data_IF_576101324685
#
_entry.id   IF_576101324685
#
_cell.length_a   1.000
_cell.length_b   1.000
_cell.length_c   1.000
_cell.angle_alpha   90.00
_cell.angle_beta   90.00
_cell.angle_gamma   90.00
#
_symmetry.space_group_name_H-M   'P 1'
#
loop_
_entity.id
_entity.type
_entity.pdbx_description
1 polymer ?
#
# COMPACT_ATOMS: atom_id res chain seq x y z
N UNK A 1 -19.25 -16.82 -7.76
CA UNK A 1 -18.06 -15.95 -8.29
C UNK A 1 -16.58 -16.41 -8.09
N UNK A 2 -15.82 -16.94 -8.91
CA UNK A 2 -14.48 -17.36 -8.59
C UNK A 2 -13.73 -16.54 -8.21
N UNK A 3 -12.46 -17.01 -7.60
CA UNK A 3 -11.45 -16.54 -7.29
C UNK A 3 -10.55 -15.97 -8.10
N UNK A 4 -9.82 -14.56 -8.22
CA UNK A 4 -8.80 -14.17 -8.95
C UNK A 4 -7.52 -14.11 -8.37
N UNK A 5 -6.48 -14.04 -8.84
CA UNK A 5 -4.62 -13.83 -8.64
C UNK A 5 -4.51 -12.75 -8.21
N UNK A 6 -5.10 -11.34 -8.30
CA UNK A 6 -4.93 -10.34 -7.76
C UNK A 6 -5.95 -9.35 -7.66
N UNK A 7 -6.01 -8.21 -6.54
CA UNK A 7 -6.56 -7.52 -6.19
C UNK A 7 -7.40 -6.90 -7.85
N UNK A 8 -9.08 -6.96 -7.68
CA UNK A 8 -10.00 -7.23 -8.58
C UNK A 8 -9.82 -5.36 -8.88
N UNK A 9 -10.51 -5.00 -10.37
CA UNK A 9 -11.48 -3.32 -9.72
C UNK A 9 -12.23 -3.37 -8.75
N UNK A 10 -13.01 -3.03 -8.21
CA UNK A 10 -14.17 -2.60 -7.47
C UNK A 10 -14.38 -3.32 -6.28
N UNK A 11 -15.08 -3.83 -5.84
CA UNK A 11 -15.59 -4.08 -4.12
C UNK A 11 -15.37 -5.77 -4.93
N UNK A 12 -14.29 -6.49 -3.39
CA UNK A 12 -14.21 -7.49 -3.32
C UNK A 12 -14.42 -7.91 -1.71
N UNK A 13 -14.71 -9.77 -1.89
CA UNK A 13 -14.50 -9.94 -0.15
C UNK A 13 -13.16 -10.23 -0.15
N UNK A 14 -12.44 -10.59 0.88
CA UNK A 14 -11.33 -11.33 1.09
C UNK A 14 -11.60 -12.48 2.29
N UNK A 15 -11.54 -13.44 1.59
CA UNK A 15 -12.39 -14.59 2.20
C UNK A 15 -11.10 -15.59 2.85
N UNK A 16 -11.20 -15.83 4.35
CA UNK A 16 -10.58 -17.30 4.70
C UNK A 16 -10.11 -18.64 3.21
N UNK A 17 -9.06 -18.98 3.15
CA UNK A 17 -9.27 -20.28 1.79
C UNK A 17 -9.62 -21.79 2.39
N UNK A 18 -9.52 -21.81 3.64
CA UNK A 18 -9.76 -23.15 4.05
C UNK A 18 -11.38 -23.20 4.83
N UNK A 19 -12.02 -22.07 4.96
CA UNK A 19 -13.05 -21.64 5.97
C UNK A 19 -13.98 -20.95 5.55
N UNK A 20 -15.38 -20.77 5.99
CA UNK A 20 -16.40 -20.02 5.47
C UNK A 20 -15.92 -18.70 6.18
N UNK A 21 -15.14 -18.05 6.67
CA UNK A 21 -14.56 -16.77 7.10
C UNK A 21 -14.29 -15.47 6.19
N UNK A 22 -14.71 -14.41 6.38
CA UNK A 22 -14.10 -13.63 5.17
C UNK A 22 -13.49 -12.21 6.38
N UNK A 23 -12.22 -11.13 6.23
CA UNK A 23 -11.86 -10.62 6.97
C UNK A 23 -13.27 -9.25 7.09
N UNK A 24 -13.51 -9.00 8.08
CA UNK A 24 -15.18 -8.18 9.19
C UNK A 24 -14.26 -6.68 9.67
N UNK A 25 -14.63 -6.16 9.27
CA UNK A 25 -14.26 -4.76 10.18
C UNK A 25 -15.20 -5.21 11.68
N UNK A 26 -14.61 -5.10 12.85
CA UNK A 26 -15.43 -5.47 13.83
C UNK A 26 -16.91 -4.55 14.09
N UNK A 27 -17.93 -4.81 14.18
CA UNK A 27 -19.18 -4.33 14.51
C UNK A 27 -19.60 -3.58 13.30
N UNK A 28 -18.60 -3.54 12.43
CA UNK A 28 -19.13 -2.65 11.13
C UNK A 28 -18.43 -1.02 12.13
N UNK A 29 -17.51 -0.82 12.93
CA UNK A 29 -17.00 0.33 13.30
C UNK A 29 -16.43 1.13 12.07
N UNK A 30 -16.60 2.83 12.37
CA UNK A 30 -16.73 3.47 11.40
C UNK A 30 -15.24 4.49 12.02
N UNK A 31 -14.61 4.43 13.07
CA UNK A 31 -13.67 4.70 13.67
C UNK A 31 -12.34 4.24 13.57
N UNK A 32 -11.06 4.61 13.37
CA UNK A 32 -9.80 4.93 13.38
C UNK A 32 -9.80 3.85 14.86
N UNK A 33 -8.44 3.00 14.68
CA UNK A 33 -8.30 1.86 15.49
C UNK A 33 -9.52 1.00 15.53
N UNK A 34 -10.33 0.36 15.06
CA UNK A 34 -11.44 -0.69 14.95
C UNK A 34 -10.88 -1.87 14.91
N UNK A 35 -10.64 -2.92 15.38
CA UNK A 35 -10.22 -4.16 15.08
C UNK A 35 -10.52 -4.97 13.43
N UNK A 36 -9.76 -5.34 12.98
CA UNK A 36 -10.37 -6.30 12.14
C UNK A 36 -10.50 -7.73 12.25
N UNK A 37 -11.17 -8.21 12.06
CA UNK A 37 -11.51 -9.90 12.75
C UNK A 37 -11.85 -10.71 11.55
N UNK A 38 -12.30 -12.06 11.71
CA UNK A 38 -12.77 -12.65 11.09
C UNK A 38 -14.60 -12.87 11.27
N UNK A 39 -15.12 -13.37 10.37
CA UNK A 39 -16.36 -13.60 10.86
C UNK A 39 -17.13 -14.19 9.14
N UNK A 40 -18.11 -15.24 9.53
CA UNK A 40 -18.87 -15.71 8.57
C UNK A 40 -19.28 -14.93 7.73
N UNK A 41 -18.45 -15.16 6.36
CA UNK A 41 -18.91 -14.60 4.65
C UNK A 41 -20.78 -13.99 5.07
N UNK A 42 -21.44 -12.90 5.20
CA UNK A 42 -22.39 -12.07 5.17
C UNK A 42 -23.29 -12.44 3.81
N UNK A 43 -24.00 -12.43 3.40
CA UNK A 43 -24.68 -12.85 2.21
C UNK A 43 -25.77 -11.57 2.11
N UNK A 44 -25.92 -10.79 3.53
CA UNK A 44 -26.70 -9.64 3.14
C UNK A 44 -25.92 -8.57 4.49
N UNK A 45 -26.61 -7.20 4.37
CA UNK A 45 -25.86 -6.17 4.88
C UNK A 45 -24.06 -6.64 5.27
N UNK A 46 -23.24 -6.95 4.12
CA UNK A 46 -22.34 -7.65 4.16
C UNK A 46 -21.55 -6.36 3.81
N UNK A 47 -21.35 -5.17 3.71
CA UNK A 47 -20.55 -3.66 3.47
C UNK A 47 -19.59 -3.78 4.50
N UNK A 48 -19.76 -4.48 5.54
CA UNK A 48 -18.54 -4.46 6.60
C UNK A 48 -17.41 -5.05 6.34
N UNK A 49 -17.55 -6.37 5.10
CA UNK A 49 -16.40 -7.37 5.10
C UNK A 49 -16.16 -6.77 3.31
N UNK A 50 -16.75 -6.10 3.07
CA UNK A 50 -16.52 -5.40 1.29
C UNK A 50 -14.83 -4.33 1.09
N UNK A 51 -14.09 -4.93 0.74
CA UNK A 51 -13.09 -3.90 0.45
C UNK A 51 -12.72 -3.32 -0.80
N UNK A 52 -12.30 -2.61 -1.17
CA UNK A 52 -11.50 -2.04 -2.57
C UNK A 52 -10.05 -1.49 -2.49
N UNK A 53 -9.36 -2.19 -3.33
CA UNK A 53 -7.84 -1.51 -3.79
C UNK A 53 -7.73 -0.73 -4.84
N UNK A 54 -7.54 0.46 -3.84
CA UNK A 54 -6.84 1.47 -4.65
C UNK A 54 -5.18 2.20 -4.31
N UNK A 55 -4.78 1.99 -5.29
CA UNK A 55 -2.93 2.65 -4.78
C UNK A 55 -1.94 1.41 -3.62
N UNK A 56 -2.41 0.94 -3.68
CA UNK A 56 -2.03 -0.11 -2.30
C UNK A 56 -2.68 -0.35 -1.18
N UNK A 57 -4.15 0.76 -0.94
CA UNK A 57 -4.78 0.65 0.17
C UNK A 57 -6.28 -0.44 -0.10
N UNK A 58 -6.27 -0.80 0.88
CA UNK A 58 -7.79 -2.00 1.14
C UNK A 58 -8.53 -1.14 2.04
N UNK A 59 -9.27 -0.32 1.29
CA UNK A 59 -10.57 0.73 1.55
C UNK A 59 -11.53 -0.17 2.16
N UNK A 60 -12.56 0.01 3.25
CA UNK A 60 -13.25 -0.86 3.72
C UNK A 60 -14.85 0.14 3.05
N UNK A 61 -15.91 -0.94 2.32
CA UNK A 61 -17.13 -0.39 1.84
C UNK A 61 -17.91 0.71 2.89
N UNK A 62 -17.93 0.43 3.91
CA UNK A 62 -18.53 0.66 5.17
C UNK A 62 -18.10 2.23 6.10
N UNK A 63 -16.67 2.07 5.99
CA UNK A 63 -16.05 2.72 6.80
C UNK A 63 -15.20 4.54 5.79
N UNK A 64 -15.07 3.57 4.59
CA UNK A 64 -14.18 4.31 3.66
C UNK A 64 -12.94 4.36 4.65
N UNK A 65 -12.14 3.97 5.59
CA UNK A 65 -11.04 3.87 6.11
C UNK A 65 -10.61 2.85 5.47
N UNK A 66 -9.16 2.36 5.82
CA UNK A 66 -8.17 1.76 5.23
C UNK A 66 -7.51 1.00 6.39
N UNK A 67 -7.11 -0.70 5.66
CA UNK A 67 -6.75 -1.54 6.58
C UNK A 67 -5.31 -1.11 6.87
N UNK A 68 -5.00 -1.13 8.11
CA UNK A 68 -3.52 -0.53 8.67
C UNK A 68 -3.05 -1.67 9.70
N UNK A 69 -1.46 -1.84 9.82
CA UNK A 69 -0.80 -2.44 10.60
C UNK A 69 -0.57 -1.32 11.52
N UNK A 70 -1.20 -1.30 12.88
CA UNK A 70 -1.20 -0.55 14.07
C UNK A 70 0.52 -0.81 14.92
N UNK A 71 0.63 0.76 14.72
CA UNK A 71 1.97 0.66 15.66
C UNK A 71 3.17 0.52 14.46
N UNK A 72 3.15 -0.01 13.29
CA UNK A 72 4.03 -0.59 12.55
C UNK A 72 4.42 -1.55 11.83
N UNK A 73 5.41 -1.64 11.00
CA UNK A 73 5.48 -2.90 9.56
C UNK A 73 5.99 -3.80 10.85
N UNK A 74 5.69 -4.64 11.83
CA UNK A 74 5.57 -5.77 12.48
C UNK A 74 5.73 -7.15 12.84
N UNK A 75 6.18 -8.16 13.54
CA UNK A 75 5.25 -9.00 13.35
C UNK A 75 4.47 -8.88 14.84
N UNK A 76 3.40 -9.45 15.06
CA UNK A 76 2.52 -9.66 16.18
C UNK A 76 1.86 -7.94 16.39
N UNK A 77 1.59 -7.35 15.02
CA UNK A 77 1.30 -6.27 15.35
C UNK A 77 -0.31 -6.95 14.92
N UNK A 78 -0.89 -5.94 15.56
CA UNK A 78 -2.83 -6.34 15.32
C UNK A 78 -3.16 -5.27 13.81
N UNK A 79 -3.96 -5.92 12.90
CA UNK A 79 -4.36 -5.22 12.35
C UNK A 79 -5.34 -4.42 12.45
N UNK A 80 -5.87 -3.17 12.12
CA UNK A 80 -7.10 -2.63 12.19
C UNK A 80 -7.58 -1.41 10.85
N UNK A 81 -8.23 -0.89 11.23
CA UNK A 81 -8.75 0.39 10.43
C UNK A 81 -8.05 1.21 10.88
N UNK A 82 -8.17 2.68 9.80
CA UNK A 82 -7.36 3.60 10.07
C UNK A 82 -7.66 4.83 9.05
N UNK A 83 -7.41 6.29 9.04
CA UNK A 83 -7.58 7.09 8.52
C UNK A 83 -6.40 6.82 7.42
N UNK A 84 -7.04 7.04 5.92
CA UNK A 84 -5.70 7.06 5.06
C UNK A 84 -4.25 7.82 5.35
N UNK A 85 -3.47 7.60 6.12
CA UNK A 85 -2.55 8.49 6.01
C UNK A 85 -1.74 8.92 4.80
N UNK A 86 -1.05 10.01 4.36
CA UNK A 86 -0.71 11.02 3.31
C UNK A 86 0.29 9.99 3.37
N UNK A 87 1.26 10.08 1.70
CA UNK A 87 2.32 9.87 1.29
C UNK A 87 2.74 8.19 1.44
N UNK A 88 3.63 7.71 1.47
CA UNK A 88 4.02 6.32 1.89
C UNK A 88 2.91 5.58 2.49
N UNK A 89 2.77 6.08 3.55
CA UNK A 89 2.17 5.49 4.41
C UNK A 89 2.32 3.84 4.61
N UNK A 90 3.35 3.07 4.72
CA UNK A 90 3.94 1.98 4.51
C UNK A 90 3.19 1.04 5.09
N UNK A 91 2.81 1.18 6.27
CA UNK A 91 2.18 0.24 7.16
C UNK A 91 0.37 0.53 6.77
N UNK A 92 0.08 0.49 5.84
CA UNK A 92 -1.54 1.02 5.24
C UNK A 92 -1.40 0.41 2.96
N UNK A 93 0.13 -0.30 2.87
CA UNK A 93 0.15 -0.51 1.57
C UNK A 93 -0.08 -1.98 1.43
N UNK A 94 -1.14 -2.76 0.90
CA UNK A 94 -1.04 -4.21 1.08
C UNK A 94 -0.67 -4.73 -0.57
N UNK A 95 -0.24 -5.81 -1.01
CA UNK A 95 -0.36 -6.53 -1.93
C UNK A 95 -0.47 -8.21 -1.79
N UNK A 96 -1.13 -8.31 -2.97
CA UNK A 96 -1.55 -10.20 -2.93
C UNK A 96 -1.12 -11.01 -4.02
N UNK A 97 -0.39 -11.87 -3.39
CA UNK A 97 0.18 -12.85 -4.46
C UNK A 97 -0.35 -14.41 -3.55
N UNK A 98 -0.36 -15.47 -4.63
CA UNK A 98 -0.25 -16.46 -3.93
C UNK A 98 -1.30 -17.19 -2.84
N UNK A 99 -2.11 -16.48 -2.68
CA UNK A 99 -3.09 -16.48 -1.48
C UNK A 99 -2.42 -15.49 -0.17
N UNK A 100 -1.61 -14.95 -0.11
CA UNK A 100 -1.10 -14.09 0.66
C UNK A 100 -1.34 -12.55 1.00
N UNK A 101 -1.35 -12.23 1.83
CA UNK A 101 -2.21 -10.44 1.53
C UNK A 101 -0.84 -10.10 2.55
N UNK A 102 0.02 -9.01 2.23
CA UNK A 102 1.36 -8.78 3.07
C UNK A 102 1.72 -6.94 2.81
N UNK A 103 2.42 -6.36 3.24
CA UNK A 103 2.48 -4.98 3.20
C UNK A 103 3.55 -4.68 2.21
N UNK A 104 3.54 -3.99 0.93
CA UNK A 104 4.49 -4.10 -0.23
C UNK A 104 5.53 -3.95 0.13
N UNK A 105 5.53 -3.28 1.32
CA UNK A 105 7.43 -2.90 1.99
C UNK A 105 8.10 -4.33 2.43
N UNK A 106 7.64 -4.94 3.01
CA UNK A 106 7.87 -6.46 3.43
C UNK A 106 7.32 -7.58 3.10
N UNK A 107 7.36 -8.54 1.87
CA UNK A 107 6.50 -9.68 1.70
C UNK A 107 6.92 -10.75 2.36
N UNK A 108 7.90 -10.73 3.75
CA UNK A 108 7.80 -12.04 4.31
C UNK A 108 7.46 -11.96 5.55
N UNK A 109 6.23 -10.52 5.89
CA UNK A 109 4.86 -10.52 6.80
C UNK A 109 4.02 -10.77 6.10
N UNK A 110 2.53 -10.96 6.29
CA UNK A 110 1.35 -11.58 6.20
C UNK A 110 0.65 -11.19 7.11
N UNK A 111 -0.47 -11.24 6.53
CA UNK A 111 -2.01 -11.58 7.28
C UNK A 111 -2.26 -12.59 8.05
N UNK A 112 -2.69 -12.95 9.19
CA UNK A 112 -2.48 -14.03 9.73
C UNK A 112 -3.61 -14.07 10.79
N UNK A 113 -4.56 -15.22 10.83
CA UNK A 113 -5.01 -15.46 11.88
C UNK A 113 -4.74 -16.59 13.06
N UNK A 114 -4.34 -15.39 13.73
CA UNK A 114 -3.39 -15.89 15.40
C UNK A 114 -3.95 -17.14 15.58
N UNK A 115 -3.45 -18.21 16.06
CA UNK A 115 -3.56 -19.42 16.89
C UNK A 115 -4.60 -20.46 16.21
N UNK A 116 -5.02 -20.43 15.07
CA UNK A 116 -5.57 -21.34 14.45
C UNK A 116 -6.95 -21.27 14.60
N UNK A 117 -7.38 -20.80 15.26
CA UNK A 117 -8.31 -20.37 15.94
C UNK A 117 -9.58 -19.70 15.03
N UNK A 118 -10.34 -20.53 13.81
CA UNK A 118 -11.45 -19.62 12.89
C UNK A 118 -12.63 -19.28 14.09
N UNK A 119 -12.46 -18.54 14.95
CA UNK A 119 -13.77 -18.23 15.86
C UNK A 119 -14.62 -16.81 15.15
N UNK A 120 -15.80 -16.49 15.10
CA UNK A 120 -16.10 -15.51 14.84
C UNK A 120 -15.64 -14.42 16.13
N UNK A 121 -15.14 -13.51 15.40
CA UNK A 121 -14.38 -12.44 16.23
C UNK A 121 -13.00 -12.50 15.89
N UNK A 122 -12.13 -13.37 15.86
CA UNK A 122 -11.12 -14.17 15.91
C UNK A 122 -10.27 -12.29 15.37
N UNK A 123 -9.55 -11.74 15.79
CA UNK A 123 -8.60 -10.50 15.31
C UNK A 123 -7.63 -11.31 14.51
N UNK A 124 -7.22 -10.45 13.62
CA UNK A 124 -6.27 -10.34 12.43
C UNK A 124 -5.00 -9.62 12.42
N UNK A 125 -3.80 -10.63 12.56
CA UNK A 125 -2.51 -9.73 13.09
C UNK A 125 -1.66 -9.72 11.61
N UNK A 126 -0.48 -8.94 11.26
CA UNK A 126 0.95 -9.16 11.37
C UNK A 126 1.79 -10.43 11.64
N UNK A 127 2.43 -11.52 10.84
CA UNK A 127 2.95 -12.49 11.13
C UNK A 127 4.24 -12.90 10.24
N UNK A 128 4.87 -13.84 10.19
CA UNK A 128 5.97 -14.12 9.42
C UNK A 128 5.11 -15.07 8.76
N UNK A 129 5.70 -14.76 7.11
CA UNK A 129 5.19 -16.07 6.16
C UNK A 129 5.54 -17.76 6.79
N UNK A 130 4.48 -17.75 6.73
CA UNK A 130 4.75 -19.61 6.48
C UNK A 130 3.90 -20.39 5.75
N UNK A 131 4.46 -20.91 4.69
CA UNK A 131 3.78 -21.83 3.83
C UNK A 131 3.07 -22.70 4.28
N UNK A 132 3.38 -23.29 5.25
CA UNK A 132 2.31 -24.56 5.81
C UNK A 132 1.14 -23.58 6.65
N UNK A 133 0.85 -22.65 6.44
CA UNK A 133 -0.21 -22.19 7.61
C UNK A 133 -1.77 -21.82 6.74
N UNK A 134 -2.49 -22.85 7.26
CA UNK A 134 -3.85 -22.39 6.29
C UNK A 134 -4.23 -20.43 6.95
N UNK A 135 -4.04 -20.54 7.95
CA UNK A 135 -4.53 -19.29 8.80
C UNK A 135 -4.52 -17.97 7.84
N UNK A 136 -2.92 -18.17 7.04
CA UNK A 136 -1.89 -17.13 6.00
C UNK A 136 -3.06 -16.87 4.86
N UNK A 137 -3.63 -17.56 4.56
CA UNK A 137 -3.99 -18.13 2.88
C UNK A 137 -5.84 -17.44 3.04
N UNK A 138 -5.40 -16.55 1.69
CA UNK A 138 -6.92 -16.14 1.34
C UNK A 138 -7.21 -16.05 0.34
N UNK A 139 -8.40 -15.98 0.10
CA UNK A 139 -9.12 -15.76 -1.74
C UNK A 139 -9.52 -14.71 -1.60
N UNK A 140 -9.22 -14.20 -2.90
CA UNK A 140 -9.97 -12.83 -3.35
C UNK A 140 -10.89 -13.17 -4.33
N UNK A 141 -12.50 -12.90 -3.78
CA UNK A 141 -13.59 -12.98 -4.54
C UNK A 141 -14.35 -11.83 -5.08
N UNK A 142 -14.48 -11.37 -5.75
CA UNK A 142 -14.92 -10.28 -6.64
C UNK A 142 -16.39 -10.46 -6.05
N UNK A 143 -16.77 -8.77 -5.67
CA UNK A 143 -18.07 -8.84 -5.43
C UNK A 143 -19.03 -8.18 -6.40
N UNK A 144 -20.02 -8.56 -6.98
CA UNK A 144 -20.61 -8.11 -8.25
C UNK A 144 -20.26 -7.95 -9.38
N UNK A 145 -20.91 -7.79 -10.75
CA UNK A 145 -19.99 -7.15 -11.94
C UNK A 145 -20.41 -6.10 -12.26
N UNK A 146 -21.19 -5.46 -12.60
CA UNK A 146 -21.89 -3.95 -13.40
C UNK A 146 -22.17 -2.77 -12.56
N UNK A 147 -22.89 -3.33 -11.63
CA UNK A 147 -23.70 -2.58 -10.86
C UNK A 147 -23.26 -1.69 -9.76
N UNK A 148 -22.76 -2.46 -9.06
CA UNK A 148 -21.02 -2.22 -8.01
C UNK A 148 -20.11 -1.16 -8.54
N UNK A 149 -19.85 -1.19 -9.55
CA UNK A 149 -19.07 -0.47 -10.36
C UNK A 149 -19.72 1.54 -10.49
N UNK A 150 -21.19 1.48 -10.69
CA UNK A 150 -21.53 2.41 -10.40
C UNK A 150 -21.49 3.06 -9.35
N UNK A 151 -21.70 2.44 -8.17
CA UNK A 151 -21.98 2.95 -7.07
C UNK A 151 -20.60 3.29 -6.15
N UNK A 152 -19.81 2.86 -6.86
CA UNK A 152 -18.36 3.14 -6.43
C UNK A 152 -18.24 4.16 -7.06
N UNK A 153 -18.48 5.12 -8.21
CA UNK A 153 -18.12 6.31 -8.70
C UNK A 153 -18.56 7.34 -7.83
N UNK A 154 -19.63 6.86 -6.83
CA UNK A 154 -20.33 7.65 -6.09
C UNK A 154 -19.16 7.64 -4.52
N UNK A 155 -18.68 6.51 -4.42
CA UNK A 155 -17.76 6.95 -3.01
C UNK A 155 -16.65 7.23 -3.12
N UNK A 156 -16.18 7.44 -4.71
CA UNK A 156 -14.90 8.21 -4.68
C UNK A 156 -14.93 9.71 -4.28
N UNK A 157 -13.87 10.21 -2.98
CA UNK A 157 -13.69 11.22 -3.53
C UNK A 157 -13.05 11.07 -5.27
N UNK A 158 -13.32 12.04 -6.11
CA UNK A 158 -13.24 12.07 -7.38
C UNK A 158 -11.98 11.69 -7.56
N UNK A 159 -12.27 10.15 -8.70
CA UNK A 159 -11.08 9.67 -9.07
C UNK A 159 -10.16 10.54 -9.81
N UNK A 160 -8.83 11.32 -9.11
CA UNK A 160 -7.90 11.96 -9.78
C UNK A 160 -7.81 11.54 -11.07
N UNK A 161 -8.40 12.03 -11.81
CA UNK A 161 -8.16 12.05 -13.48
C UNK A 161 -6.42 12.22 -13.71
N UNK A 162 -5.99 10.71 -14.15
CA UNK A 162 -4.85 10.77 -14.13
C UNK A 162 -3.78 11.57 -15.13
N UNK A 163 -3.65 12.83 -14.85
CA UNK A 163 -3.12 13.76 -15.73
C UNK A 163 -1.63 13.28 -16.61
N UNK A 164 -1.06 12.75 -15.92
CA UNK A 164 0.10 12.29 -16.18
C UNK A 164 0.21 10.68 -15.98
N UNK A 165 1.60 10.10 -16.84
CA UNK A 165 1.95 9.19 -17.23
C UNK A 165 3.34 8.99 -16.16
N UNK A 166 3.92 9.85 -15.57
CA UNK A 166 4.82 10.08 -14.37
C UNK A 166 4.48 8.90 -12.64
N UNK A 167 5.06 8.67 -12.75
CA UNK A 167 4.31 7.74 -10.86
C UNK A 167 4.63 9.04 -10.09
N UNK A 168 2.94 8.96 -9.33
CA UNK A 168 2.81 9.64 -8.44
C UNK A 168 3.85 9.01 -6.91
N UNK A 169 3.80 10.18 -6.14
CA UNK A 169 4.79 10.21 -4.90
C UNK A 169 4.31 8.97 -4.04
N UNK A 170 3.09 8.16 -3.87
CA UNK A 170 2.82 6.66 -3.37
C UNK A 170 3.67 5.69 -4.10
N UNK A 171 3.56 5.66 -5.66
CA UNK A 171 4.40 4.93 -6.43
C UNK A 171 6.06 4.50 -6.09
N UNK A 172 6.55 5.39 -5.66
CA UNK A 172 7.86 5.90 -6.03
C UNK A 172 8.50 4.51 -5.56
N UNK A 173 8.12 4.23 -3.94
CA UNK A 173 8.35 3.09 -3.57
C UNK A 173 8.83 1.39 -4.33
N UNK A 174 7.34 1.13 -5.06
CA UNK A 174 7.04 0.28 -5.78
C UNK A 174 7.88 0.31 -7.35
N UNK A 175 8.47 1.43 -7.92
CA UNK A 175 9.42 1.27 -9.14
C UNK A 175 10.12 1.39 -8.13
N UNK A 176 11.02 1.75 -7.02
CA UNK A 176 12.29 1.48 -6.66
C UNK A 176 12.73 -0.05 -6.10
N UNK A 177 11.59 -0.80 -5.98
CA UNK A 177 11.82 -1.89 -5.60
C UNK A 177 12.14 -3.05 -6.68
N UNK A 178 11.02 -2.41 -8.10
CA UNK A 178 10.60 -3.38 -9.13
C UNK A 178 12.18 -3.38 -9.63
N UNK A 179 12.82 -1.82 -10.05
CA UNK A 179 14.38 -2.06 -10.55
C UNK A 179 15.38 -2.53 -9.29
N UNK A 180 15.86 -1.85 -8.57
CA UNK A 180 16.66 -2.50 -6.93
C UNK A 180 16.63 -3.24 -6.45
N UNK A 181 15.27 -3.97 -6.37
CA UNK A 181 15.36 -5.24 -5.38
C UNK A 181 15.14 -6.51 -6.49
N UNK A 182 14.04 -6.33 -7.30
CA UNK A 182 13.73 -7.04 -7.97
C UNK A 182 14.52 -7.36 -9.65
N UNK A 183 15.47 -6.74 -10.20
CA UNK A 183 15.92 -6.47 -11.57
C UNK A 183 14.66 -6.51 -12.36
N UNK A 184 13.40 -5.99 -12.12
CA UNK A 184 12.14 -6.15 -13.36
C UNK A 184 12.83 -4.76 -14.10
N UNK A 185 12.11 -5.45 -15.41
CA UNK A 185 12.49 -4.43 -16.68
C UNK A 185 11.23 -3.37 -16.34
N UNK A 186 11.22 -1.82 -16.43
CA UNK A 186 10.39 -0.62 -16.10
C UNK A 186 10.37 0.44 -16.97
N UNK A 187 9.58 1.44 -17.53
CA UNK A 187 9.70 2.58 -18.24
C UNK A 187 10.46 2.84 -17.92
N UNK A 188 10.93 4.37 -18.47
CA UNK A 188 11.75 5.45 -18.03
C UNK A 188 11.24 6.41 -16.95
N UNK A 189 9.94 6.74 -17.52
CA UNK A 189 9.04 7.32 -16.32
C UNK A 189 8.98 6.60 -14.81
N UNK A 190 8.86 4.87 -14.79
CA UNK A 190 9.09 4.25 -13.46
C UNK A 190 10.52 4.20 -12.99
N UNK A 191 11.66 4.56 -13.70
CA UNK A 191 12.92 4.60 -13.54
C UNK A 191 13.24 5.65 -13.01
N UNK A 192 12.64 7.20 -13.71
CA UNK A 192 13.43 8.12 -13.28
C UNK A 192 12.14 8.08 -11.57
N UNK A 193 11.46 7.68 -11.46
CA UNK A 193 10.98 7.48 -10.34
C UNK A 193 11.70 6.72 -9.06
N UNK A 194 12.11 5.26 -9.57
CA UNK A 194 12.69 4.78 -8.98
C UNK A 194 14.34 5.45 -8.07
N UNK A 195 14.70 5.58 -9.50
CA UNK A 195 15.98 6.61 -8.45
C UNK A 195 15.49 7.83 -7.79
N UNK A 196 14.66 8.35 -7.94
CA UNK A 196 14.09 9.98 -7.10
C UNK A 196 14.20 9.23 -5.10
N UNK A 197 13.78 7.72 -5.66
CA UNK A 197 12.63 6.89 -4.42
C UNK A 197 14.14 6.65 -3.67
N UNK A 198 15.52 5.96 -4.63
CA UNK A 198 16.63 5.82 -4.09
C UNK A 198 17.32 7.16 -3.51
N UNK A 199 16.85 8.21 -4.07
CA UNK A 199 18.12 9.36 -3.54
C UNK A 199 17.42 10.03 -2.23
N UNK A 200 16.08 10.32 -2.25
CA UNK A 200 15.23 10.23 -0.74
C UNK A 200 16.03 9.64 0.70
N UNK A 201 15.39 7.70 0.19
CA UNK A 201 15.86 6.96 0.96
C UNK A 201 17.16 7.10 1.64
N UNK A 202 18.48 7.34 0.82
CA UNK A 202 19.44 7.54 1.31
C UNK A 202 20.08 8.55 1.88
N UNK A 203 19.68 9.67 1.58
CA UNK A 203 19.49 11.13 2.36
C UNK A 203 18.61 10.95 3.96
N UNK A 204 17.53 10.23 3.50
CA UNK A 204 16.71 10.46 5.17
C UNK A 204 18.10 9.09 5.53
N UNK A 205 18.51 8.26 5.37
CA UNK A 205 19.20 7.04 6.14
C UNK A 205 20.45 7.88 6.52
N UNK A 206 21.13 8.63 5.70
CA UNK A 206 22.01 9.75 6.16
C UNK A 206 21.69 10.39 7.24
N UNK A 207 20.90 11.45 7.52
CA UNK A 207 20.24 11.93 8.47
C UNK A 207 20.22 11.11 9.95
N UNK A 208 19.72 10.23 9.85
CA UNK A 208 19.39 8.94 10.51
C UNK A 208 21.10 8.63 11.56
N UNK A 209 21.77 8.36 10.46
CA UNK A 209 23.22 7.90 11.31
C UNK A 209 23.82 9.02 11.97
N UNK A 210 23.70 10.49 11.61
CA UNK A 210 23.68 11.51 11.69
C UNK A 210 23.59 12.17 13.28
N UNK A 211 21.83 11.33 13.16
CA UNK A 211 21.06 11.78 14.45
C UNK A 211 20.54 13.10 14.31
N UNK A 212 20.52 13.50 13.10
CA UNK A 212 19.94 15.00 12.32
C UNK A 212 18.14 14.68 12.44
N UNK A 213 17.62 15.52 12.79
CA UNK A 213 15.81 15.61 12.86
C UNK A 213 15.82 15.77 11.35
N UNK A 214 14.89 14.91 10.49
CA UNK A 214 14.38 14.47 9.55
C UNK A 214 13.12 15.90 9.41
N UNK A 215 13.29 16.90 8.69
CA UNK A 215 12.35 18.10 8.95
C UNK A 215 12.12 18.46 6.94
N UNK A 216 11.43 19.17 7.01
CA UNK A 216 10.82 19.02 5.18
C UNK A 216 10.56 20.30 4.88
N UNK A 217 11.88 21.37 5.86
CA UNK A 217 12.12 22.84 5.74
C UNK A 217 12.93 23.45 4.10
N UNK A 218 12.79 24.59 3.93
CA UNK A 218 13.29 25.22 2.69
C UNK A 218 14.83 24.40 2.19
N UNK A 219 15.99 24.40 3.81
CA UNK A 219 17.17 24.22 3.13
C UNK A 219 17.06 22.33 3.00
N UNK A 220 16.51 21.11 3.57
CA UNK A 220 16.40 20.20 3.36
C UNK A 220 16.15 20.01 2.36
N UNK A 221 14.44 20.54 1.88
CA UNK A 221 13.84 20.33 0.49
C UNK A 221 15.39 21.26 -0.98
N UNK A 222 15.82 21.78 -0.39
CA UNK A 222 16.78 22.32 -1.70
C UNK A 222 17.82 21.42 -1.59
N UNK A 223 18.43 20.82 -0.71
CA UNK A 223 19.07 19.67 -0.55
C UNK A 223 18.75 18.52 -1.35
N UNK A 224 17.73 17.65 -0.85
CA UNK A 224 17.40 16.80 -1.65
C UNK A 224 17.05 16.49 -3.03
N UNK A 225 16.66 18.24 -3.03
CA UNK A 225 16.11 18.51 -4.65
C UNK A 225 17.72 18.31 -5.41
N UNK A 226 18.68 18.80 -4.82
CA UNK A 226 19.69 18.39 -5.88
C UNK A 226 20.39 17.16 -6.15
N UNK A 227 20.09 16.37 -5.01
CA UNK A 227 20.62 14.80 -4.77
C UNK A 227 19.77 13.84 -5.73
N UNK A 228 18.34 14.38 -5.49
CA UNK A 228 17.28 13.95 -6.49
C UNK A 228 17.76 13.97 -8.00
N UNK A 229 18.23 15.15 -8.40
CA UNK A 229 18.71 15.59 -9.70
C UNK A 229 19.70 14.88 -10.36
N UNK A 230 20.61 14.69 -9.52
CA UNK A 230 21.92 14.19 -10.03
C UNK A 230 21.89 12.45 -10.06
N UNK A 231 20.88 12.21 -8.98
CA UNK A 231 21.02 10.34 -8.88
C UNK A 231 19.80 9.78 -10.20
N UNK A 232 18.61 10.63 -10.42
CA UNK A 232 18.02 10.44 -11.81
C UNK A 232 18.84 10.64 -13.09
N UNK A 233 19.45 11.73 -13.34
CA UNK A 233 20.11 12.21 -14.15
C UNK A 233 21.29 10.79 -14.54
N UNK A 234 21.86 10.51 -13.37
CA UNK A 234 23.17 8.86 -13.53
C UNK A 234 22.18 8.26 -14.17
N UNK A 235 21.26 7.73 -13.20
CA UNK A 235 21.13 6.22 -13.79
C UNK A 235 20.22 6.41 -15.32
N UNK A 236 19.39 7.72 -15.73
CA UNK A 236 18.75 7.73 -16.69
C UNK A 236 19.56 7.41 -18.03
N UNK A 237 20.80 8.60 -17.95
CA UNK A 237 21.98 8.35 -18.69
C UNK A 237 23.07 7.00 -18.98
N UNK A 238 23.17 6.54 -17.90
CA UNK A 238 23.22 5.07 -18.02
C UNK A 238 22.43 3.84 -18.93
N UNK A 239 21.30 4.28 -18.57
CA UNK A 239 20.36 3.73 -19.29
C UNK A 239 19.78 4.22 -20.76
N UNK A 240 20.38 5.20 -21.06
CA UNK A 240 20.23 5.54 -22.54
C UNK A 240 18.86 6.13 -22.66
N UNK A 241 18.24 6.54 -21.64
CA UNK A 241 16.99 6.80 -21.77
C UNK A 241 16.72 8.42 -21.07
N UNK A 242 17.94 8.59 -21.13
CA UNK A 242 17.58 10.53 -20.28
C UNK A 242 16.49 11.31 -20.99
N UNK A 243 15.55 12.47 -20.79
CA UNK A 243 15.86 13.08 -20.67
C UNK A 243 15.07 14.44 -19.59
N UNK A 244 15.35 15.61 -20.03
CA UNK A 244 15.13 16.68 -18.54
C UNK A 244 14.01 16.29 -18.17
N UNK A 245 12.94 16.31 -18.93
CA UNK A 245 11.35 16.47 -18.28
C UNK A 245 11.42 15.31 -17.66
N UNK A 246 11.89 14.03 -17.50
CA UNK A 246 11.97 12.99 -16.37
C UNK A 246 12.64 13.63 -15.23
N UNK A 247 13.80 14.32 -15.22
CA UNK A 247 14.49 14.47 -13.96
C UNK A 247 13.45 15.33 -13.22
N UNK A 248 12.52 16.61 -13.74
CA UNK A 248 11.96 17.56 -13.54
C UNK A 248 11.19 17.34 -12.33
N UNK A 249 10.19 16.32 -13.20
CA UNK A 249 9.30 15.45 -13.03
C UNK A 249 9.18 14.89 -12.13
N UNK A 250 10.18 13.52 -11.40
CA UNK A 250 11.21 13.08 -10.55
C UNK A 250 11.24 14.03 -9.18
N UNK A 251 12.23 15.23 -9.16
CA UNK A 251 11.91 16.06 -8.42
C UNK A 251 10.60 16.93 -7.67
N UNK A 252 10.19 17.18 -8.41
CA UNK A 252 8.59 17.27 -8.15
C UNK A 252 8.23 16.42 -7.39
N UNK A 253 7.86 14.98 -7.56
CA UNK A 253 7.42 13.68 -7.06
C UNK A 253 8.24 13.69 -5.97
N UNK A 254 9.34 13.65 -5.73
CA UNK A 254 10.35 13.51 -4.76
C UNK A 254 10.21 14.64 -3.45
N UNK A 255 9.92 16.00 -4.09
CA UNK A 255 10.00 17.20 -3.62
C UNK A 255 8.19 17.14 -2.47
N UNK A 256 7.40 16.78 -2.87
CA UNK A 256 6.07 16.37 -2.88
C UNK A 256 5.99 15.46 -1.86
N UNK A 257 6.68 14.20 -2.11
CA UNK A 257 7.00 12.91 -0.93
C UNK A 257 7.76 13.20 -0.14
N UNK A 258 8.62 14.33 -0.19
CA UNK A 258 9.15 14.52 1.22
C UNK A 258 8.46 15.51 1.87
N UNK A 259 8.35 16.70 1.77
CA UNK A 259 7.30 17.76 2.01
C UNK A 259 6.00 16.79 3.42
N UNK A 260 5.51 15.87 2.22
CA UNK A 260 4.49 15.34 2.95
C UNK A 260 4.10 14.39 3.89
N UNK A 261 5.88 13.37 4.03
CA UNK A 261 5.92 13.02 5.67
C UNK A 261 6.23 13.32 6.03
N UNK A 262 7.59 14.45 6.18
CA UNK A 262 7.79 15.24 7.34
C UNK A 262 7.85 16.74 7.29
N UNK A 263 6.61 16.92 6.62
CA UNK A 263 6.13 18.55 7.36
C UNK A 263 5.52 18.06 8.61
N UNK A 264 5.94 19.54 9.88
CA UNK A 264 5.56 19.11 10.81
C UNK A 264 3.57 19.78 10.41
#
# INVERSE_FOLDING_TARGET
MEAVADFPEGFFFIRCKSKPFSIDVNNGGMTNDTAIIIWPQKLVDSINQLWMHEEGFLINKKSGLVLDIRGGIERDKLIIQYARKPGLAHNQRWKYQDGYIFPASNPNLVIDIRGGEYKNGSNVFLNAKNPHSQTQQFIIQPFENEKSRQELALLRPSPNQRNSHFPRREELYDCYRMFYLENKQISPYQLAGAAAFKAMKDYISELKNKNEPIVADETSRKALSHLVQQEVQHILTQQQVYHQELVNEASKAADSYFSNEYND
#
